data_IF_723341592388
#
_entry.id   IF_723341592388
#
_cell.length_a   1.000
_cell.length_b   1.000
_cell.length_c   1.000
_cell.angle_alpha   90.00
_cell.angle_beta   90.00
_cell.angle_gamma   90.00
#
_symmetry.space_group_name_H-M   'P 1'
#
loop_
_entity.id
_entity.type
_entity.pdbx_description
1 polymer ?
#
# COMPACT_ATOMS: atom_id res chain seq x y z
N UNK A 1 7.15 24.69 -12.99
CA UNK A 1 8.12 24.91 -11.95
C UNK A 1 6.99 26.00 -10.74
N UNK A 2 5.94 26.69 -10.68
CA UNK A 2 5.46 27.23 -9.93
C UNK A 2 4.74 26.54 -9.40
N UNK A 3 3.90 25.33 -9.31
CA UNK A 3 3.19 24.21 -8.75
C UNK A 3 3.98 23.83 -7.74
N UNK A 4 5.59 23.55 -7.95
CA UNK A 4 6.10 22.77 -7.43
C UNK A 4 7.02 23.11 -6.60
N UNK A 5 7.63 24.64 -6.87
CA UNK A 5 7.98 25.47 -5.79
C UNK A 5 6.95 25.39 -4.22
N UNK A 6 5.68 25.71 -4.93
CA UNK A 6 4.71 25.59 -3.84
C UNK A 6 4.40 24.22 -3.10
N UNK A 7 4.51 23.08 -4.29
CA UNK A 7 4.68 21.57 -3.06
C UNK A 7 5.94 21.87 -1.99
N UNK A 8 6.73 21.92 -2.26
CA UNK A 8 8.20 21.94 -1.47
C UNK A 8 7.94 23.33 -0.60
N UNK A 9 7.25 24.25 -0.74
CA UNK A 9 7.01 25.08 0.39
C UNK A 9 5.98 24.71 1.74
N UNK A 10 4.90 23.97 0.87
CA UNK A 10 4.12 23.31 1.73
C UNK A 10 4.58 21.98 2.54
N UNK A 11 5.32 21.12 2.17
CA UNK A 11 5.89 20.29 2.46
C UNK A 11 6.99 20.61 3.48
N UNK A 12 7.52 21.67 3.21
CA UNK A 12 9.08 22.18 4.22
C UNK A 12 8.26 22.80 5.56
N UNK A 13 6.63 23.65 5.41
CA UNK A 13 6.46 24.35 6.12
C UNK A 13 5.61 23.28 7.26
N UNK A 14 5.13 21.98 7.13
CA UNK A 14 4.16 21.59 7.59
C UNK A 14 4.81 20.55 8.74
N UNK A 15 4.08 20.94 9.90
CA UNK A 15 4.19 20.19 11.33
C UNK A 15 4.10 18.62 11.04
N UNK A 16 3.20 18.45 10.23
CA UNK A 16 3.07 17.06 10.10
C UNK A 16 2.48 16.54 8.49
N UNK A 17 2.69 15.47 8.27
CA UNK A 17 2.95 15.04 6.94
C UNK A 17 2.23 13.66 7.12
N UNK A 18 1.12 13.49 6.59
CA UNK A 18 0.11 12.48 6.17
C UNK A 18 0.47 11.86 4.52
N UNK A 19 1.40 10.96 4.51
CA UNK A 19 1.56 10.16 3.23
C UNK A 19 0.14 9.57 2.68
N UNK A 20 -0.63 9.34 1.12
CA UNK A 20 -1.48 9.03 1.04
C UNK A 20 -0.90 8.41 -0.13
N UNK A 21 -0.52 7.05 -0.27
CA UNK A 21 -0.24 5.76 -1.09
C UNK A 21 -1.24 5.06 -1.87
N UNK A 22 -1.10 5.13 -3.24
CA UNK A 22 -1.57 3.95 -4.03
C UNK A 22 -0.84 3.27 -4.54
N UNK A 23 -1.42 2.19 -5.41
CA UNK A 23 -0.50 1.30 -6.24
C UNK A 23 -0.05 1.89 -7.19
N UNK A 24 0.21 3.21 -7.42
CA UNK A 24 1.28 3.62 -8.64
C UNK A 24 2.40 4.23 -7.76
N UNK A 25 2.65 3.91 -6.58
CA UNK A 25 3.75 4.18 -5.79
C UNK A 25 4.45 2.84 -5.77
N UNK A 26 3.27 1.68 -5.20
CA UNK A 26 3.62 0.51 -5.38
C UNK A 26 4.52 -0.18 -7.06
N UNK A 27 3.82 0.35 -7.76
CA UNK A 27 4.86 0.57 -9.66
C UNK A 27 5.73 0.64 -9.50
N UNK A 28 6.43 2.25 -8.62
CA UNK A 28 7.53 2.49 -8.58
C UNK A 28 8.70 1.39 -7.54
N UNK A 29 8.05 0.91 -6.77
CA UNK A 29 8.91 -0.47 -6.07
C UNK A 29 8.69 -1.83 -6.59
N UNK A 30 8.15 -1.82 -8.16
CA UNK A 30 8.34 -2.95 -8.54
C UNK A 30 7.32 -3.77 -8.77
N UNK A 31 6.13 -3.46 -8.06
CA UNK A 31 4.69 -3.89 -8.20
C UNK A 31 3.77 -3.81 -8.80
N UNK A 32 3.75 -3.78 -10.64
CA UNK A 32 2.80 -3.70 -11.16
C UNK A 32 1.39 -4.19 -10.96
N UNK A 33 0.68 -3.81 -10.51
CA UNK A 33 -0.79 -4.91 -10.63
C UNK A 33 -0.88 -5.18 -11.63
N UNK A 34 -1.31 -4.48 -12.70
CA UNK A 34 -1.61 -4.89 -14.53
C UNK A 34 -1.05 -4.99 -15.46
N UNK A 35 0.62 -4.69 -15.07
CA UNK A 35 1.77 -4.88 -15.66
C UNK A 35 1.95 -6.55 -16.21
N UNK A 36 1.96 -7.05 -17.68
CA UNK A 36 1.81 -8.28 -18.24
C UNK A 36 3.27 -8.84 -17.86
N UNK A 37 3.98 -7.95 -19.10
CA UNK A 37 5.61 -8.39 -19.41
C UNK A 37 6.49 -8.87 -18.23
N UNK A 38 6.41 -8.02 -17.42
CA UNK A 38 7.45 -8.83 -16.01
C UNK A 38 6.72 -9.80 -15.15
N UNK A 39 5.45 -9.87 -15.24
CA UNK A 39 4.70 -11.08 -14.69
C UNK A 39 5.04 -12.33 -15.17
N UNK A 40 4.31 -12.16 -16.52
CA UNK A 40 4.83 -13.41 -17.80
C UNK A 40 6.55 -13.88 -17.32
N UNK A 41 7.62 -13.31 -17.59
CA UNK A 41 8.86 -13.08 -17.09
C UNK A 41 9.12 -14.16 -16.08
N UNK A 42 8.58 -13.06 -15.03
CA UNK A 42 8.72 -13.68 -13.24
C UNK A 42 8.23 -15.16 -12.96
N UNK A 43 7.03 -14.94 -13.89
CA UNK A 43 6.32 -16.44 -13.21
C UNK A 43 5.53 -16.90 -14.10
N UNK A 44 6.29 -17.66 -15.40
CA UNK A 44 6.14 -18.24 -16.61
C UNK A 44 5.53 -19.76 -16.38
N UNK A 45 5.58 -20.30 -14.90
CA UNK A 45 4.85 -21.64 -14.11
C UNK A 45 3.39 -21.22 -14.20
N UNK A 46 3.57 -20.11 -13.54
CA UNK A 46 1.90 -19.60 -13.23
C UNK A 46 1.52 -19.15 -14.33
N UNK A 47 1.90 -18.57 -15.46
CA UNK A 47 1.10 -18.11 -16.49
C UNK A 47 0.66 -19.51 -17.26
N UNK A 48 1.40 -20.64 -17.90
CA UNK A 48 1.26 -21.84 -17.80
C UNK A 48 0.21 -22.40 -17.07
N UNK A 49 0.29 -22.40 -16.09
CA UNK A 49 -0.47 -23.19 -15.42
C UNK A 49 -2.27 -23.12 -14.64
N UNK A 50 -2.16 -21.41 -15.08
CA UNK A 50 -3.29 -20.98 -14.75
C UNK A 50 -3.91 -19.88 -15.66
N UNK A 51 -3.49 -19.90 -16.58
CA UNK A 51 -3.69 -18.68 -18.06
C UNK A 51 -3.92 -17.72 -17.29
N UNK A 52 -2.91 -16.87 -16.66
CA UNK A 52 -2.97 -15.62 -15.64
C UNK A 52 -1.37 -14.62 -16.12
N UNK A 53 -2.06 -13.68 -16.33
CA UNK A 53 -1.18 -12.77 -17.18
C UNK A 53 -0.87 -11.28 -16.07
N UNK A 54 -0.93 -11.07 -14.79
CA UNK A 54 -0.54 -9.84 -14.22
C UNK A 54 -0.91 -10.73 -12.34
N UNK A 55 -0.41 -9.80 -11.76
CA UNK A 55 -0.39 -10.33 -10.18
C UNK A 55 -2.28 -9.57 -9.65
N UNK A 56 -2.95 -8.79 -10.17
CA UNK A 56 -4.55 -8.63 -9.88
C UNK A 56 -5.28 -9.83 -10.73
N UNK A 57 -4.99 -10.43 -11.38
CA UNK A 57 -5.67 -11.45 -12.25
C UNK A 57 -5.31 -12.66 -11.14
N UNK A 58 -4.03 -13.04 -11.07
CA UNK A 58 -3.35 -14.06 -10.48
C UNK A 58 -4.18 -14.16 -8.62
N UNK A 59 -4.60 -12.72 -8.33
CA UNK A 59 -5.34 -12.50 -6.95
C UNK A 59 -6.74 -12.60 -7.20
N UNK A 60 -7.30 -12.40 -7.69
CA UNK A 60 -8.70 -12.69 -8.29
C UNK A 60 -8.86 -14.09 -8.37
N UNK A 61 -7.84 -15.07 -8.79
CA UNK A 61 -8.14 -16.51 -9.06
C UNK A 61 -9.35 -17.38 -8.34
N UNK A 62 -10.53 -17.53 -7.96
CA UNK A 62 -11.48 -18.22 -6.93
C UNK A 62 -11.30 -19.42 -7.32
N UNK A 63 -11.02 -20.23 -8.09
CA UNK A 63 -11.45 -21.54 -8.48
C UNK A 63 -9.87 -22.30 -7.74
N UNK A 64 -9.67 -21.88 -7.28
CA UNK A 64 -8.21 -22.61 -6.73
C UNK A 64 -8.47 -23.45 -5.38
N UNK A 65 -8.21 -24.75 -5.36
CA UNK A 65 -7.80 -25.08 -3.98
C UNK A 65 -6.87 -24.21 -2.86
N UNK A 66 -7.06 -24.36 -1.33
CA UNK A 66 -5.82 -23.80 -0.38
C UNK A 66 -4.92 -23.76 -0.95
N UNK A 67 -4.34 -25.11 -1.50
CA UNK A 67 -2.93 -25.13 -1.58
C UNK A 67 -2.42 -24.58 -2.85
N UNK A 68 -3.48 -24.66 -3.97
CA UNK A 68 -3.09 -23.77 -4.95
C UNK A 68 -3.20 -22.14 -4.71
N UNK A 69 -3.93 -21.36 -4.13
CA UNK A 69 -3.98 -20.04 -3.56
C UNK A 69 -2.40 -19.89 -2.85
N UNK A 70 -2.37 -20.59 -1.86
CA UNK A 70 -0.91 -20.21 -1.15
C UNK A 70 0.30 -20.68 -2.11
N UNK A 71 0.40 -21.50 -2.59
CA UNK A 71 1.51 -21.54 -3.64
C UNK A 71 1.37 -20.76 -4.31
N UNK A 72 0.50 -20.21 -5.41
CA UNK A 72 0.36 -18.87 -5.92
C UNK A 72 1.64 -17.45 -5.09
N UNK A 73 0.05 -17.29 -3.80
CA UNK A 73 0.45 -16.28 -2.92
C UNK A 73 1.80 -16.37 -2.56
N UNK A 74 2.56 -16.97 -2.36
CA UNK A 74 3.41 -17.32 -1.35
C UNK A 74 4.40 -17.28 -2.79
N UNK A 75 4.74 -16.92 -4.03
CA UNK A 75 5.22 -17.04 -4.74
C UNK A 75 5.56 -15.85 -5.32
N UNK A 76 4.08 -14.38 -4.84
CA UNK A 76 4.15 -13.37 -5.36
C UNK A 76 4.96 -12.85 -3.97
N UNK A 77 4.03 -12.50 -2.60
CA UNK A 77 4.73 -12.41 -1.60
C UNK A 77 6.34 -12.44 -1.47
N UNK A 78 6.59 -13.46 -2.08
CA UNK A 78 8.18 -14.11 -1.50
C UNK A 78 8.75 -12.80 -2.94
N UNK A 79 8.93 -12.71 -4.02
CA UNK A 79 9.24 -11.50 -5.38
C UNK A 79 8.72 -10.36 -4.49
N UNK A 80 7.84 -10.09 -4.56
CA UNK A 80 7.60 -8.43 -4.14
C UNK A 80 7.45 -8.21 -2.89
N UNK A 81 7.64 -8.45 -1.43
CA UNK A 81 7.76 -8.43 -0.20
C UNK A 81 9.35 -8.53 0.25
N UNK A 82 9.38 -10.30 0.42
CA UNK A 82 10.37 -10.71 1.13
C UNK A 82 11.85 -10.70 0.25
N UNK A 83 11.84 -11.24 -0.65
CA UNK A 83 13.14 -10.09 -1.96
C UNK A 83 13.05 -9.06 -1.98
N UNK A 84 12.29 -7.86 -1.58
CA UNK A 84 11.68 -6.54 -1.97
C UNK A 84 13.62 -5.66 -1.52
N UNK A 85 13.91 -4.77 -2.00
CA UNK A 85 14.74 -3.62 -1.53
C UNK A 85 14.12 -2.37 -1.52
N UNK A 86 14.07 -1.64 -0.89
CA UNK A 86 13.52 -0.37 -0.96
C UNK A 86 14.44 0.67 -1.58
N UNK A 87 13.96 1.11 -2.81
CA UNK A 87 14.31 2.22 -3.93
C UNK A 87 14.76 3.53 -3.62
N UNK A 88 15.72 3.93 -4.06
CA UNK A 88 16.38 5.33 -3.14
C UNK A 88 15.24 6.29 -3.40
N UNK A 89 14.27 5.78 -3.91
CA UNK A 89 12.86 7.25 -4.23
C UNK A 89 11.97 6.63 -2.64
N UNK A 90 12.19 5.33 -2.01
CA UNK A 90 11.04 5.44 -1.10
C UNK A 90 11.97 5.88 0.44
N UNK A 91 13.35 5.58 0.48
CA UNK A 91 14.37 5.96 1.11
C UNK A 91 14.07 7.50 1.17
N UNK A 92 14.61 8.49 0.11
CA UNK A 92 14.32 9.67 -0.09
C UNK A 92 13.15 9.99 1.10
N UNK A 93 11.78 10.06 0.62
CA UNK A 93 10.54 9.94 1.34
C UNK A 93 10.98 9.47 2.26
N UNK A 94 11.39 8.77 3.02
CA UNK A 94 11.45 8.59 4.28
C UNK A 94 12.18 9.70 4.84
N UNK A 95 13.70 10.01 4.26
CA UNK A 95 13.95 11.16 4.73
C UNK A 95 13.56 12.93 4.92
N UNK A 96 12.69 12.97 3.87
CA UNK A 96 11.57 14.21 3.70
C UNK A 96 10.80 14.13 5.20
N UNK A 97 10.78 13.19 5.49
CA UNK A 97 9.45 13.16 6.71
C UNK A 97 9.70 12.80 8.23
N UNK A 98 11.45 11.98 8.20
CA UNK A 98 11.85 11.46 9.25
C UNK A 98 11.58 12.63 10.59
N UNK A 99 11.87 13.81 10.39
CA UNK A 99 12.25 14.71 11.41
C UNK A 99 10.88 15.34 11.66
N UNK A 100 9.32 15.07 11.16
CA UNK A 100 8.07 15.35 11.46
C UNK A 100 6.96 14.22 11.91
N UNK A 101 5.80 15.04 12.59
CA UNK A 101 5.26 13.99 12.62
C UNK A 101 4.21 13.60 11.45
N UNK A 102 4.36 12.45 11.47
CA UNK A 102 3.63 11.60 10.19
C UNK A 102 3.03 10.29 10.07
N UNK A 103 1.86 10.10 9.92
CA UNK A 103 1.16 8.77 9.51
C UNK A 103 1.20 8.46 7.96
N UNK A 104 1.16 7.30 7.64
CA UNK A 104 0.66 6.85 6.56
C UNK A 104 -0.41 5.78 5.94
N UNK A 105 -1.04 6.57 5.20
CA UNK A 105 -2.44 5.92 4.81
C UNK A 105 -2.40 5.13 3.01
N UNK A 106 -2.31 3.70 3.04
CA UNK A 106 -1.77 3.12 1.74
C UNK A 106 -2.62 2.23 1.66
N UNK A 107 -2.91 2.13 0.20
CA UNK A 107 -3.23 0.68 -1.11
C UNK A 107 -2.50 -0.06 -0.98
N UNK A 108 -1.62 0.42 -1.08
CA UNK A 108 0.03 -0.57 -2.01
C UNK A 108 0.35 -1.68 -0.54
N UNK A 109 0.01 -2.62 -1.08
CA UNK A 109 -0.26 -3.90 0.03
C UNK A 109 1.13 -4.72 0.18
N UNK A 110 1.95 -4.16 -0.84
CA UNK A 110 3.64 -4.98 -0.69
C UNK A 110 4.27 -5.22 0.58
N UNK A 111 4.00 -4.34 1.56
CA UNK A 111 4.33 -4.31 3.18
C UNK A 111 6.06 -3.25 2.76
N UNK A 112 6.10 -2.69 1.76
CA UNK A 112 6.90 -1.35 1.34
C UNK A 112 7.59 -0.50 2.55
N UNK A 113 6.66 0.16 3.20
CA UNK A 113 7.43 1.14 3.91
C UNK A 113 7.53 0.58 5.57
N UNK A 114 7.26 -0.88 5.78
CA UNK A 114 7.62 -1.46 6.89
C UNK A 114 9.07 -1.79 6.51
N UNK A 115 9.40 -2.17 5.10
CA UNK A 115 10.83 -2.94 4.94
C UNK A 115 11.51 -1.58 4.38
N UNK A 116 11.15 -0.64 4.11
CA UNK A 116 11.90 0.51 4.31
C UNK A 116 12.08 1.34 5.59
N UNK A 117 11.80 0.51 6.67
CA UNK A 117 12.23 1.09 8.07
C UNK A 117 11.06 2.30 8.68
N UNK A 118 9.96 2.49 7.85
CA UNK A 118 8.98 3.33 8.50
C UNK A 118 8.40 2.34 9.62
N UNK A 119 7.92 3.35 10.83
CA UNK A 119 7.28 3.02 12.20
C UNK A 119 6.12 1.93 11.50
N UNK A 120 6.07 1.35 11.87
CA UNK A 120 4.88 0.00 11.57
C UNK A 120 3.42 0.54 12.45
N UNK A 121 3.53 1.07 13.23
CA UNK A 121 2.20 1.92 14.53
C UNK A 121 1.64 3.20 13.49
N UNK A 122 2.78 3.56 12.52
CA UNK A 122 1.97 4.95 11.67
C UNK A 122 2.05 4.37 10.34
N UNK A 123 1.55 3.75 10.25
CA UNK A 123 0.96 2.85 8.61
C UNK A 123 -0.54 2.46 9.36
N UNK A 124 -1.05 2.62 8.00
CA UNK A 124 -2.57 1.65 7.76
C UNK A 124 -2.81 1.58 6.53
N UNK A 125 -2.50 0.27 6.23
CA UNK A 125 -2.79 -0.69 5.18
C UNK A 125 -4.05 -0.85 5.00
N UNK A 126 -4.92 0.35 4.19
CA UNK A 126 -6.30 0.51 3.98
C UNK A 126 -6.89 -0.88 3.36
N UNK A 127 -6.25 -1.70 2.82
CA UNK A 127 -6.42 -2.90 1.90
C UNK A 127 -5.80 -3.72 1.94
N UNK A 128 -5.37 -3.73 3.71
CA UNK A 128 -4.97 -4.91 4.10
C UNK A 128 -3.17 -5.22 4.00
N UNK A 129 -2.56 -5.85 4.13
CA UNK A 129 -0.96 -6.47 3.61
C UNK A 129 -0.69 -7.93 3.93
N UNK A 130 -0.46 -8.15 2.69
CA UNK A 130 -0.58 -9.41 2.33
C UNK A 130 0.66 -10.56 2.87
N UNK A 131 1.60 -10.12 3.81
CA UNK A 131 2.61 -10.33 4.58
C UNK A 131 1.80 -10.50 5.51
N UNK A 132 0.50 -10.56 6.09
CA UNK A 132 -0.63 -11.30 7.10
C UNK A 132 -1.23 -12.17 6.55
N UNK A 133 -1.91 -12.88 7.09
CA UNK A 133 -3.27 -13.52 7.14
C UNK A 133 -4.24 -13.43 7.72
N UNK A 134 -5.64 -13.42 7.45
CA UNK A 134 -6.67 -13.72 8.24
C UNK A 134 -7.71 -14.85 8.12
N UNK A 135 -8.69 -14.91 9.21
CA UNK A 135 -9.72 -16.20 8.84
C UNK A 135 -10.54 -16.20 7.84
N UNK A 136 -10.64 -16.90 7.21
CA UNK A 136 -11.31 -17.52 5.64
C UNK A 136 -12.81 -17.70 6.04
N UNK A 137 -13.21 -17.48 7.93
CA UNK A 137 -14.65 -17.63 7.93
C UNK A 137 -15.42 -16.13 7.95
N UNK A 138 -14.18 -15.06 7.80
CA UNK A 138 -15.10 -13.71 7.98
C UNK A 138 -15.14 -12.77 9.33
N UNK A 139 -14.95 -14.12 10.10
CA UNK A 139 -14.73 -13.62 11.30
C UNK A 139 -13.68 -13.02 11.71
N UNK A 140 -13.27 -11.75 12.48
CA UNK A 140 -12.12 -11.04 13.25
C UNK A 140 -11.63 -12.13 14.23
N UNK A 141 -10.62 -13.32 13.94
CA UNK A 141 -9.89 -14.36 14.87
C UNK A 141 -8.45 -13.54 15.23
N UNK A 142 -8.01 -11.96 14.49
CA UNK A 142 -6.77 -11.64 14.64
C UNK A 142 -5.91 -11.93 13.58
N UNK A 143 -5.13 -11.31 13.06
CA UNK A 143 -4.37 -11.06 12.00
C UNK A 143 -2.87 -11.69 12.47
N UNK A 144 -2.80 -12.83 11.80
CA UNK A 144 -1.24 -12.98 12.04
C UNK A 144 -0.52 -13.11 10.78
N UNK A 145 1.43 -12.96 11.51
CA UNK A 145 2.21 -12.90 9.96
C UNK A 145 2.38 -14.58 9.20
N UNK A 146 2.32 -14.43 8.44
CA UNK A 146 2.63 -15.33 7.45
C UNK A 146 3.95 -15.28 6.72
N UNK A 147 4.89 -14.56 6.66
CA UNK A 147 5.91 -14.31 6.09
C UNK A 147 7.03 -16.22 5.99
N UNK A 148 6.99 -17.10 7.17
CA UNK A 148 7.52 -18.08 7.27
C UNK A 148 6.58 -18.95 6.44
N UNK A 149 5.76 -19.28 6.70
CA UNK A 149 5.01 -19.86 6.03
C UNK A 149 5.07 -19.65 4.24
N UNK A 150 5.21 -18.06 4.03
CA UNK A 150 5.49 -17.91 2.56
C UNK A 150 6.67 -18.69 1.86
N UNK A 151 7.69 -18.73 2.60
CA UNK A 151 9.02 -18.59 2.90
C UNK A 151 9.40 -20.14 2.39
N UNK A 152 8.90 -20.78 3.73
CA UNK A 152 8.28 -22.68 3.40
C UNK A 152 7.66 -23.05 2.12
N UNK A 153 6.51 -22.43 1.28
CA UNK A 153 6.18 -22.58 0.32
C UNK A 153 6.86 -22.21 -0.89
N UNK A 154 7.43 -21.03 -0.81
CA UNK A 154 8.09 -20.74 -1.74
C UNK A 154 9.46 -21.27 -2.36
N UNK A 155 10.04 -21.17 -1.33
CA UNK A 155 11.21 -22.08 -0.99
C UNK A 155 11.14 -23.70 -1.00
N UNK A 156 9.62 -24.55 -1.12
CA UNK A 156 9.85 -25.64 -0.94
C UNK A 156 10.55 -26.50 -2.35
N UNK A 157 10.60 -27.74 -2.06
CA UNK A 157 11.12 -28.60 -3.20
C UNK A 157 9.82 -28.97 -4.35
N UNK A 158 9.80 -29.76 -5.36
CA UNK A 158 8.57 -30.10 -5.92
C UNK A 158 7.56 -30.92 -5.56
N UNK A 159 7.94 -32.25 -4.19
CA UNK A 159 7.26 -32.75 -3.33
C UNK A 159 6.57 -32.44 -2.39
N UNK A 160 7.44 -30.86 -2.09
CA UNK A 160 6.58 -30.29 -0.56
C UNK A 160 5.16 -30.62 -0.87
N UNK A 161 4.91 -30.97 0.48
CA UNK A 161 3.29 -31.56 0.39
C UNK A 161 2.62 -30.09 0.94
N UNK A 162 1.96 -29.26 -0.16
CA UNK A 162 1.30 -28.09 -0.04
C UNK A 162 0.38 -27.92 1.41
N UNK A 163 -0.73 -28.92 1.00
CA UNK A 163 -1.95 -29.09 1.89
C UNK A 163 -1.53 -29.18 3.37
N UNK A 164 -0.44 -29.47 3.86
CA UNK A 164 0.04 -29.40 5.35
C UNK A 164 0.55 -27.94 5.43
N UNK A 165 1.10 -27.32 4.30
CA UNK A 165 1.65 -26.41 5.31
C UNK A 165 0.55 -24.95 5.05
N UNK A 166 -0.83 -25.01 4.66
CA UNK A 166 -1.36 -24.17 4.63
C UNK A 166 -1.99 -24.37 6.05
N UNK A 167 -2.37 -22.51 5.95
CA UNK A 167 -2.11 -22.25 8.10
C UNK A 167 -3.56 -22.35 8.19
N UNK A 168 -3.82 -22.71 9.84
CA UNK A 168 -4.81 -22.79 9.89
C UNK A 168 -5.25 -21.71 10.98
N UNK A 169 -6.25 -21.09 11.61
CA UNK A 169 -7.52 -20.11 12.29
C UNK A 169 -7.01 -21.02 13.76
N UNK A 170 -5.96 -20.37 14.75
CA UNK A 170 -6.24 -21.04 15.85
C UNK A 170 -7.15 -20.97 16.62
N UNK A 171 -8.26 -20.22 16.44
CA UNK A 171 -9.42 -19.83 17.10
C UNK A 171 -11.01 -21.15 16.60
N UNK A 172 -10.56 -21.21 14.95
CA UNK A 172 -11.78 -21.83 14.84
C UNK A 172 -11.57 -22.96 13.60
N UNK A 173 -9.84 -23.27 13.31
CA UNK A 173 -9.19 -24.84 12.40
C UNK A 173 -9.75 -23.96 11.02
N UNK A 174 -10.50 -22.91 10.66
CA UNK A 174 -10.98 -22.68 9.24
C UNK A 174 -8.89 -22.47 8.33
N UNK A 175 -9.10 -22.48 7.33
CA UNK A 175 -7.60 -22.20 6.54
C UNK A 175 -7.78 -20.30 6.94
N UNK A 176 -6.18 -20.03 6.48
CA UNK A 176 -6.42 -18.50 6.89
C UNK A 176 -6.27 -18.40 5.42
N UNK A 177 -6.58 -17.40 4.81
CA UNK A 177 -5.93 -16.50 3.87
C UNK A 177 -5.15 -15.47 4.14
N UNK A 178 -4.50 -14.57 2.59
CA UNK A 178 -4.01 -13.07 3.11
C UNK A 178 -5.22 -12.09 3.12
N UNK A 179 -4.30 -10.82 4.28
CA UNK A 179 -4.95 -9.68 4.68
C UNK A 179 -5.11 -9.01 3.02
N UNK A 180 -6.04 -9.14 2.29
CA UNK A 180 -6.53 -8.43 1.38
C UNK A 180 -8.04 -8.77 1.13
N UNK A 181 -8.39 -7.39 0.22
CA UNK A 181 -10.25 -7.27 0.07
C UNK A 181 -10.60 -8.28 -0.97
N UNK A 182 -10.04 -9.92 -1.34
CA UNK A 182 -10.34 -10.92 -2.36
C UNK A 182 -11.58 -11.26 -2.37
N UNK A 183 -12.42 -10.99 -1.24
CA UNK A 183 -13.88 -11.35 -1.03
C UNK A 183 -14.46 -10.85 0.08
N UNK A 184 -15.77 -11.01 0.45
CA UNK A 184 -16.39 -10.50 1.37
C UNK A 184 -15.78 -10.91 2.65
N UNK A 185 -15.03 -11.82 2.96
CA UNK A 185 -14.83 -12.22 4.39
C UNK A 185 -13.77 -11.13 4.84
N UNK A 186 -13.06 -10.36 3.70
CA UNK A 186 -12.37 -8.92 4.06
C UNK A 186 -12.82 -8.08 5.32
N UNK A 187 -11.34 -7.91 6.48
CA UNK A 187 -12.34 -7.05 7.67
C UNK A 187 -11.16 -6.08 7.67
N UNK A 188 -11.08 -4.66 7.87
CA UNK A 188 -9.52 -3.92 8.08
C UNK A 188 -9.10 -3.89 8.96
N UNK A 189 -7.65 -3.38 8.96
CA UNK A 189 -6.94 -3.55 10.44
C UNK A 189 -7.82 -2.20 11.21
N UNK A 190 -8.72 -2.54 12.15
CA UNK A 190 -9.16 -1.97 13.12
C UNK A 190 -8.58 -0.78 14.15
N UNK A 191 -7.24 -1.63 14.57
CA UNK A 191 -6.24 -0.92 15.33
C UNK A 191 -5.58 -0.02 14.33
N UNK A 192 -4.90 -0.29 13.54
CA UNK A 192 -4.28 0.70 12.56
C UNK A 192 -5.23 2.00 12.38
N UNK A 193 -6.72 1.73 12.41
CA UNK A 193 -7.27 2.53 11.55
C UNK A 193 -7.89 3.64 12.40
N UNK A 194 -8.06 3.00 13.75
CA UNK A 194 -8.43 3.96 15.23
C UNK A 194 -7.01 4.67 15.48
N UNK A 195 -5.55 4.17 15.22
CA UNK A 195 -4.46 4.98 15.34
C UNK A 195 -4.76 6.20 14.77
N UNK A 196 -4.85 6.14 13.56
CA UNK A 196 -4.96 6.70 12.32
C UNK A 196 -5.75 7.72 12.40
N UNK A 197 -6.81 7.59 13.05
CA UNK A 197 -8.09 8.86 13.36
C UNK A 197 -7.28 9.36 14.30
N UNK A 198 -6.83 8.93 15.34
CA UNK A 198 -5.94 9.68 16.20
C UNK A 198 -5.12 10.45 16.18
N UNK A 199 -4.45 9.91 15.07
CA UNK A 199 -3.40 11.32 14.21
C UNK A 199 -3.83 12.22 13.73
N UNK A 200 -5.24 11.88 13.11
CA UNK A 200 -5.81 13.38 12.56
C UNK A 200 -6.47 13.74 13.28
N UNK A 201 -7.12 13.56 14.18
CA UNK A 201 -7.93 14.40 15.59
C UNK A 201 -6.53 15.86 16.49
N UNK A 202 -5.75 14.70 16.64
CA UNK A 202 -4.43 15.64 17.25
C UNK A 202 -3.22 16.20 16.59
N UNK A 203 -3.89 16.13 15.66
CA UNK A 203 -3.19 17.56 14.70
C UNK A 203 -3.99 18.89 13.76
N UNK A 204 -5.49 18.52 14.24
CA UNK A 204 -6.44 19.35 13.32
C UNK A 204 -6.16 20.77 13.19
N UNK A 205 -5.46 20.94 14.82
CA UNK A 205 -4.64 22.25 15.16
C UNK A 205 -3.17 22.60 14.13
N UNK A 206 -2.70 21.65 13.28
CA UNK A 206 -1.56 22.16 12.87
C UNK A 206 -1.44 22.07 11.62
N UNK A 207 -0.03 22.67 11.41
CA UNK A 207 0.10 23.13 9.94
C UNK A 207 0.14 21.12 8.91
N UNK A 208 -0.64 20.77 8.58
CA UNK A 208 -0.87 19.58 7.92
C UNK A 208 -0.79 19.53 6.49
N UNK A 209 0.21 18.48 5.81
CA UNK A 209 0.09 18.74 4.62
C UNK A 209 -0.13 17.08 3.95
N UNK A 210 -1.08 16.54 3.25
CA UNK A 210 -1.80 15.91 3.10
C UNK A 210 -0.75 15.31 1.45
N UNK A 211 -0.06 14.30 1.49
CA UNK A 211 1.32 13.98 0.52
C UNK A 211 0.45 13.12 -0.55
N UNK A 212 -0.40 12.77 -1.65
CA UNK A 212 -0.81 11.96 -2.63
C UNK A 212 0.43 11.48 -2.97
N UNK A 213 0.58 10.18 -3.37
CA UNK A 213 1.66 8.85 -3.93
C UNK A 213 1.21 8.27 -4.79
N UNK A 214 0.95 8.09 -5.91
CA UNK A 214 0.22 7.52 -6.99
C UNK A 214 -1.10 6.75 -6.35
N UNK A 215 -1.99 7.74 -6.51
CA UNK A 215 -3.38 7.46 -6.37
C UNK A 215 -4.06 7.15 -7.81
N UNK A 216 -4.13 6.00 -7.88
CA UNK A 216 -4.48 5.86 -9.52
C UNK A 216 -5.55 5.20 -9.69
N UNK A 217 -6.52 4.86 -11.08
CA UNK A 217 -7.69 4.03 -11.34
C UNK A 217 -7.72 2.94 -10.68
N UNK A 218 -6.74 2.24 -10.09
CA UNK A 218 -6.93 1.10 -8.91
C UNK A 218 -7.04 1.10 -7.58
N UNK A 219 -6.90 2.59 -6.95
CA UNK A 219 -7.62 2.88 -6.04
C UNK A 219 -8.12 4.32 -6.12
N UNK A 220 -8.82 4.44 -6.57
CA UNK A 220 -9.30 5.92 -6.74
C UNK A 220 -10.20 6.24 -5.60
N UNK A 221 -11.00 5.43 -4.70
CA UNK A 221 -11.51 5.46 -3.38
C UNK A 221 -10.96 6.50 -2.54
N UNK A 222 -9.40 6.69 -2.84
CA UNK A 222 -8.90 7.19 -1.51
C UNK A 222 -8.51 8.50 -1.73
N UNK A 223 -8.29 9.55 -2.70
CA UNK A 223 -8.94 10.60 -3.05
C UNK A 223 -9.69 11.43 -2.34
N UNK A 224 -11.03 11.29 -3.01
CA UNK A 224 -12.30 12.03 -2.86
C UNK A 224 -12.44 11.49 -1.29
N UNK A 225 -12.11 10.90 -0.26
CA UNK A 225 -12.11 11.73 1.48
C UNK A 225 -11.32 12.37 1.65
N UNK A 226 -10.24 12.09 1.35
CA UNK A 226 -8.58 12.84 1.45
C UNK A 226 -9.31 14.47 1.26
N UNK A 227 -9.84 14.86 0.28
CA UNK A 227 -9.97 16.12 -0.33
C UNK A 227 -11.23 16.81 0.41
N UNK A 228 -12.09 15.97 0.82
CA UNK A 228 -12.91 16.01 1.97
C UNK A 228 -12.11 16.56 3.34
N UNK A 229 -11.38 15.69 4.24
CA UNK A 229 -10.50 16.17 4.95
C UNK A 229 -9.74 17.36 5.14
N UNK A 230 -9.07 17.32 4.15
CA UNK A 230 -8.28 18.78 3.63
C UNK A 230 -9.16 20.00 3.47
N UNK A 231 -10.50 19.92 3.04
CA UNK A 231 -11.57 21.10 2.96
C UNK A 231 -11.93 20.95 4.64
N UNK A 232 -12.36 20.48 5.36
CA UNK A 232 -12.72 20.62 6.76
C UNK A 232 -11.84 21.40 7.32
N UNK A 233 -10.52 21.27 6.86
CA UNK A 233 -9.38 22.22 8.09
C UNK A 233 -8.40 23.18 7.46
N UNK A 234 -8.49 24.73 7.72
CA UNK A 234 -8.16 25.44 6.60
C UNK A 234 -6.74 25.20 6.69
N UNK A 235 -6.37 25.07 7.71
CA UNK A 235 -4.03 25.02 8.18
C UNK A 235 -3.86 23.62 7.29
N UNK A 236 -4.77 22.32 6.71
CA UNK A 236 -4.44 21.57 5.98
C UNK A 236 -4.12 21.81 4.25
N UNK A 237 -3.23 20.67 4.09
CA UNK A 237 -3.12 21.40 2.63
C UNK A 237 -2.79 20.09 1.87
N UNK A 238 -2.34 20.47 0.30
CA UNK A 238 -2.68 18.85 -0.33
C UNK A 238 -1.58 19.02 -1.66
N UNK A 239 -0.95 18.14 -1.37
CA UNK A 239 0.50 17.98 -2.50
C UNK A 239 -0.01 16.60 -3.54
N UNK A 240 -0.13 16.09 -4.59
CA UNK A 240 -0.05 15.36 -5.20
C UNK A 240 0.65 15.09 -6.07
N UNK A 241 1.18 13.98 -6.20
CA UNK A 241 1.69 13.31 -8.19
C UNK A 241 0.46 13.59 -8.88
N UNK A 242 0.57 13.32 -10.14
CA UNK A 242 -0.06 13.41 -11.33
C UNK A 242 -1.36 14.30 -11.35
N UNK A 243 -0.94 15.43 -10.63
CA UNK A 243 -1.61 16.73 -9.86
C UNK A 243 -2.66 17.63 -11.24
N UNK A 244 -3.83 17.77 -10.73
CA UNK A 244 -4.45 18.39 -11.81
C UNK A 244 -5.61 19.44 -11.33
N UNK A 245 -5.54 20.53 -10.92
CA UNK A 245 -5.76 21.40 -9.84
C UNK A 245 -7.31 21.88 -10.26
N UNK A 246 -7.86 21.87 -11.62
CA UNK A 246 -9.33 21.79 -11.84
C UNK A 246 -9.76 20.75 -11.12
N UNK A 247 -9.03 19.39 -11.08
CA UNK A 247 -10.25 18.30 -10.40
C UNK A 247 -10.16 18.26 -8.92
N UNK A 248 -9.99 19.37 -8.23
CA UNK A 248 -10.09 19.09 -6.92
C UNK A 248 -11.13 20.05 -5.91
N UNK A 249 -11.60 19.70 -4.87
CA UNK A 249 -12.51 20.61 -4.60
C UNK A 249 -12.25 22.05 -4.50
N UNK A 250 -12.91 23.08 -5.13
CA UNK A 250 -12.85 24.39 -4.87
C UNK A 250 -11.73 24.77 -3.78
N UNK A 251 -12.80 24.69 -2.55
CA UNK A 251 -12.04 25.12 -0.98
C UNK A 251 -10.72 24.73 -0.62
N UNK A 252 -9.82 23.47 -1.50
CA UNK A 252 -8.76 23.16 -1.54
C UNK A 252 -7.40 23.85 -2.92
N UNK A 253 -7.94 24.16 -3.89
CA UNK A 253 -7.28 24.94 -4.48
C UNK A 253 -5.80 25.42 -4.97
N UNK A 254 -6.37 26.59 -3.87
CA UNK A 254 -5.68 27.59 -3.42
C UNK A 254 -4.35 27.18 -2.64
N UNK A 255 -4.86 25.69 -1.65
CA UNK A 255 -3.61 25.04 -0.38
C UNK A 255 -2.94 24.34 -1.03
N UNK A 256 -3.55 23.91 -2.15
CA UNK A 256 -3.05 22.82 -3.02
C UNK A 256 -2.14 23.19 -4.14
N UNK A 257 -1.32 21.44 -4.34
CA UNK A 257 0.03 21.94 -4.90
C UNK A 257 0.66 20.31 -5.81
N UNK A 258 1.16 20.25 -6.86
CA UNK A 258 1.95 18.83 -7.07
C UNK A 258 2.79 19.06 -8.22
N UNK A 259 2.62 17.98 -9.07
CA UNK A 259 3.65 17.87 -10.77
C UNK A 259 2.49 16.75 -11.52
N UNK A 260 2.71 17.04 -12.61
CA UNK A 260 1.54 16.05 -13.66
C UNK A 260 2.42 14.49 -13.64
N UNK A 261 3.68 14.43 -13.18
CA UNK A 261 4.56 13.62 -13.18
C UNK A 261 4.12 12.36 -12.03
N UNK A 262 5.04 11.26 -12.31
CA UNK A 262 4.78 10.65 -11.21
C UNK A 262 4.88 10.42 -9.70
N UNK A 263 4.57 9.96 -8.95
CA UNK A 263 5.27 9.84 -7.78
C UNK A 263 6.43 9.63 -7.29
N UNK A 264 7.54 9.05 -8.14
CA UNK A 264 9.27 9.28 -7.84
C UNK A 264 9.35 10.04 -8.17
N UNK A 265 8.95 11.35 -9.27
CA UNK A 265 9.26 12.26 -9.70
C UNK A 265 8.96 13.29 -8.68
N UNK A 266 7.68 13.68 -8.55
CA UNK A 266 7.24 13.86 -7.11
C UNK A 266 8.45 14.39 -6.07
N UNK A 267 8.49 13.05 -5.57
CA UNK A 267 9.82 12.92 -3.90
C UNK A 267 10.66 13.03 -4.35
N UNK A 268 11.29 12.96 -5.85
CA UNK A 268 12.80 13.29 -6.53
C UNK A 268 13.08 14.80 -6.00
N UNK A 269 11.52 15.56 -6.81
CA UNK A 269 11.37 16.92 -6.63
C UNK A 269 11.51 17.77 -5.43
N UNK A 270 11.22 16.99 -4.41
CA UNK A 270 10.70 17.33 -3.07
C UNK A 270 11.64 17.41 -2.24
N UNK A 271 13.02 16.41 -2.55
CA UNK A 271 13.90 16.03 -1.83
C UNK A 271 15.30 17.48 -2.35
N UNK A 272 15.02 17.89 -4.32
CA UNK A 272 16.38 18.82 -4.61
C UNK A 272 15.86 20.14 -3.91
N UNK A 273 17.41 20.63 -3.26
CA UNK A 273 17.46 22.02 -2.76
C UNK A 273 17.60 22.86 -4.27
#
# INVERSE_FOLDING_TARGET
MENLNKARQLVQKADTVIVVAGNGLAKTEGLDLLGQEDFERDFPTIVQKYDVHSVGYALDEHKLSWAEKWQLWSKLIQRYSLDYHPSKTLQKLKQLIDNKQYFIATSAFGHFFETAGFNEKRIFNVFGDWTKAQCSSGINHGLKDCQSVVQKIAGGKPDTNIEELVPKCDVCGQPLEIHMPLNEHFYPDTDANTRFRWFLTGNEDKNTVFLELGVDETSPQLREPIEHLVAEFPQWSYVAADFKQENLLPEIQERSAGTNADAASLINNLVME
#
